data_IF_904423179826
#
_entry.id   IF_904423179826
#
_cell.length_a   1.000
_cell.length_b   1.000
_cell.length_c   1.000
_cell.angle_alpha   90.00
_cell.angle_beta   90.00
_cell.angle_gamma   90.00
#
_symmetry.space_group_name_H-M   'P 1'
#
loop_
_entity.id
_entity.type
_entity.pdbx_description
1 polymer ?
#
# COMPACT_ATOMS: atom_id res chain seq x y z
N UNK A 1 -14.62 -27.09 18.33
CA UNK A 1 -14.37 -25.74 18.73
C UNK A 1 -14.64 -25.12 19.55
N UNK A 2 -14.67 -24.42 20.88
CA UNK A 2 -15.87 -24.03 22.06
C UNK A 2 -16.21 -22.77 21.09
N UNK A 3 -17.95 -22.72 21.45
CA UNK A 3 -18.64 -21.71 21.39
C UNK A 3 -17.97 -20.47 21.58
N UNK A 4 -17.25 -20.10 22.14
CA UNK A 4 -16.38 -18.84 22.57
C UNK A 4 -15.32 -18.74 21.76
N UNK A 5 -14.92 -19.29 21.14
CA UNK A 5 -14.17 -18.73 20.00
C UNK A 5 -13.79 -18.68 19.16
N UNK A 6 -12.86 -17.20 18.41
CA UNK A 6 -13.22 -16.87 17.48
C UNK A 6 -11.65 -16.98 16.63
N UNK A 7 -11.01 -17.36 15.14
CA UNK A 7 -10.13 -17.31 14.73
C UNK A 7 -10.50 -16.21 13.35
N UNK A 8 -8.99 -15.67 13.50
CA UNK A 8 -8.92 -14.65 12.39
C UNK A 8 -7.31 -14.95 11.46
N UNK A 9 -7.11 -14.98 10.25
CA UNK A 9 -6.41 -15.10 9.61
C UNK A 9 -6.60 -14.33 8.22
N UNK A 10 -5.18 -13.95 7.89
CA UNK A 10 -5.17 -12.59 6.84
C UNK A 10 -3.26 -12.69 6.66
N UNK A 11 -3.19 -12.95 5.50
CA UNK A 11 -1.77 -12.11 4.85
C UNK A 11 -1.50 -11.31 4.44
N UNK A 12 -0.32 -10.80 4.89
CA UNK A 12 -0.25 -9.34 4.39
C UNK A 12 1.02 -8.79 3.79
N UNK A 13 0.77 -8.00 2.55
CA UNK A 13 1.92 -8.09 1.70
C UNK A 13 3.37 -6.85 2.17
N UNK A 14 4.04 -7.39 3.40
CA UNK A 14 4.61 -6.27 4.15
C UNK A 14 5.42 -7.78 5.27
N UNK A 15 6.67 -7.19 5.28
CA UNK A 15 7.62 -7.69 6.32
C UNK A 15 6.94 -7.95 7.88
N UNK A 16 7.72 -8.82 8.32
CA UNK A 16 6.95 -9.81 9.66
C UNK A 16 7.38 -8.00 11.14
N UNK A 17 8.81 -7.43 10.68
CA UNK A 17 8.93 -6.54 11.73
C UNK A 17 8.32 -5.30 11.44
N UNK A 18 7.65 -5.34 10.14
CA UNK A 18 6.81 -3.70 10.10
C UNK A 18 4.87 -3.96 10.36
N UNK A 19 5.14 -5.55 10.33
CA UNK A 19 3.51 -6.18 10.75
C UNK A 19 3.58 -5.78 12.49
N UNK A 20 4.73 -5.91 13.03
CA UNK A 20 4.89 -6.12 14.48
C UNK A 20 5.07 -4.72 15.12
N UNK A 21 5.40 -3.63 14.21
CA UNK A 21 5.36 -2.17 14.23
C UNK A 21 3.99 -1.89 14.69
N UNK A 22 3.56 -2.20 12.96
CA UNK A 22 2.20 -1.72 13.08
C UNK A 22 0.63 -1.70 14.74
N UNK A 23 1.20 -3.13 15.07
CA UNK A 23 0.53 -3.91 16.23
C UNK A 23 1.36 -3.29 17.38
N UNK A 24 2.20 -3.13 17.60
CA UNK A 24 2.46 -2.51 19.18
C UNK A 24 2.97 -1.13 18.96
N UNK A 25 3.30 -0.10 18.04
CA UNK A 25 3.54 1.34 18.41
C UNK A 25 2.47 1.97 18.19
N UNK A 26 1.91 2.92 19.26
CA UNK A 26 0.76 3.77 19.57
C UNK A 26 0.85 4.25 18.47
N UNK A 27 1.65 5.26 17.51
CA UNK A 27 1.56 6.15 16.71
C UNK A 27 0.56 5.21 15.18
N UNK A 28 0.99 3.90 15.18
CA UNK A 28 0.68 3.04 13.77
C UNK A 28 -0.69 2.64 14.62
N UNK A 29 -0.89 2.47 15.52
CA UNK A 29 -2.45 1.77 15.82
C UNK A 29 -3.34 2.60 16.09
N UNK A 30 -2.97 3.75 15.84
CA UNK A 30 -4.10 5.26 15.81
C UNK A 30 -4.52 5.16 14.50
N UNK A 31 -3.74 4.82 13.27
CA UNK A 31 -4.39 4.75 12.18
C UNK A 31 -4.82 3.68 11.98
N UNK A 32 -5.17 2.30 12.36
CA UNK A 32 -6.05 1.50 12.00
C UNK A 32 -6.83 0.59 13.22
N UNK A 33 -6.50 1.24 14.06
CA UNK A 33 -7.32 0.45 14.92
C UNK A 33 -8.77 0.62 15.50
N UNK A 34 -9.67 0.03 15.93
CA UNK A 34 -10.85 0.07 15.41
C UNK A 34 -11.54 -0.20 14.27
N UNK A 35 -13.32 -0.53 14.37
CA UNK A 35 -13.88 -0.58 13.30
C UNK A 35 -14.36 0.51 12.52
N UNK A 36 -14.67 0.30 11.04
CA UNK A 36 -14.78 1.36 10.07
C UNK A 36 -16.01 2.56 10.57
N UNK A 37 -15.89 3.66 10.92
CA UNK A 37 -16.56 4.81 11.55
C UNK A 37 -16.05 5.15 12.54
N UNK A 38 -15.08 4.26 12.98
CA UNK A 38 -14.31 4.85 14.67
C UNK A 38 -12.97 4.95 14.19
N UNK A 39 -12.48 6.27 15.46
CA UNK A 39 -11.11 6.65 15.42
C UNK A 39 -10.44 6.10 16.74
N UNK A 40 -8.89 6.05 16.44
CA UNK A 40 -8.38 5.82 17.82
C UNK A 40 -7.18 7.11 17.92
N UNK A 41 -7.81 7.83 19.08
CA UNK A 41 -6.65 8.72 19.20
C UNK A 41 -5.18 7.94 19.60
N UNK A 42 -3.99 8.61 19.35
CA UNK A 42 -2.54 8.54 19.73
C UNK A 42 -2.53 8.71 21.26
N UNK A 43 -2.92 9.33 21.87
CA UNK A 43 -3.14 9.97 23.69
C UNK A 43 -4.00 8.88 24.44
N UNK A 44 -5.09 8.22 23.19
CA UNK A 44 -5.72 7.42 23.91
C UNK A 44 -5.32 5.73 23.68
N UNK A 45 -4.05 5.68 23.52
CA UNK A 45 -3.34 4.38 23.01
C UNK A 45 -2.58 3.84 24.33
N UNK A 46 -2.45 3.30 25.16
CA UNK A 46 -1.15 2.84 25.94
C UNK A 46 -0.60 1.16 25.02
N UNK A 47 0.83 1.61 25.57
CA UNK A 47 1.14 -0.08 24.96
C UNK A 47 2.85 -0.14 25.87
N UNK A 48 2.49 -0.54 26.92
CA UNK A 48 3.41 -1.31 27.59
C UNK A 48 4.24 -2.88 27.50
N UNK A 49 4.64 -2.87 26.13
CA UNK A 49 5.30 -4.11 25.24
C UNK A 49 6.14 -5.00 25.72
N UNK A 50 5.89 -5.95 27.41
CA UNK A 50 6.23 -6.93 28.29
C UNK A 50 4.90 -7.41 28.88
N UNK A 51 5.56 -8.72 28.87
CA UNK A 51 4.00 -9.69 29.94
C UNK A 51 4.36 -8.71 31.35
N UNK A 52 3.13 -8.96 31.83
CA UNK A 52 2.13 -7.85 32.70
C UNK A 52 2.70 -6.51 32.49
N UNK A 53 2.72 -6.14 31.28
CA UNK A 53 2.33 -4.70 31.08
C UNK A 53 1.14 -4.39 30.50
N UNK A 54 0.23 -3.08 30.41
CA UNK A 54 -0.68 -2.80 29.82
C UNK A 54 -0.74 -2.52 28.92
N UNK A 55 -2.10 -2.70 28.04
CA UNK A 55 -2.60 -2.51 26.96
C UNK A 55 -3.81 -1.69 26.68
N UNK A 56 -3.96 -0.32 26.93
CA UNK A 56 -5.05 0.38 26.33
C UNK A 56 -5.21 1.32 25.62
N UNK A 57 -7.09 0.70 24.32
CA UNK A 57 -7.44 1.84 23.97
C UNK A 57 -8.47 2.62 23.83
N UNK A 58 -8.47 3.57 23.51
CA UNK A 58 -9.78 4.75 23.33
C UNK A 58 -10.29 4.96 22.10
N UNK A 59 -11.18 3.64 21.74
CA UNK A 59 -11.93 4.78 20.41
C UNK A 59 -13.05 5.01 20.46
N UNK A 60 -13.04 6.05 19.33
CA UNK A 60 -14.61 7.43 19.43
C UNK A 60 -15.04 6.69 18.36
N UNK A 61 -16.16 7.13 18.23
CA UNK A 61 -17.24 7.19 16.80
C UNK A 61 -18.56 8.49 17.45
N UNK A 62 -19.06 8.89 15.98
CA UNK A 62 -20.29 9.49 16.45
C UNK A 62 -20.93 9.11 17.41
N UNK A 63 -21.62 8.02 18.12
CA UNK A 63 -22.41 7.41 18.78
C UNK A 63 -22.12 7.04 20.57
N UNK A 64 -21.05 7.25 20.50
CA UNK A 64 -19.79 7.37 21.91
C UNK A 64 -18.51 7.12 21.67
N UNK A 65 -17.94 6.67 22.62
CA UNK A 65 -16.85 6.05 22.77
C UNK A 65 -16.79 4.49 23.87
N UNK A 66 -15.54 3.77 23.33
CA UNK A 66 -15.33 2.59 23.75
C UNK A 66 -13.83 2.09 24.22
N UNK A 67 -13.98 2.01 25.30
CA UNK A 67 -12.38 1.89 25.94
C UNK A 67 -12.30 0.27 26.55
N UNK A 68 -11.41 0.01 25.89
CA UNK A 68 -10.63 -1.49 26.34
C UNK A 68 -9.13 -1.31 27.29
N UNK A 69 -8.96 -2.10 28.40
CA UNK A 69 -7.97 -1.86 28.99
C UNK A 69 -7.50 -4.13 29.23
N UNK A 70 -6.45 -4.23 28.88
CA UNK A 70 -5.72 -5.18 29.07
C UNK A 70 -4.26 -5.19 29.62
N UNK A 71 -4.20 -6.85 29.93
CA UNK A 71 -2.67 -6.67 29.67
C UNK A 71 -2.17 -8.08 29.39
N UNK A 72 -0.76 -7.68 28.62
CA UNK A 72 -0.30 -8.95 28.27
C UNK A 72 -0.13 -10.10 28.76
N UNK A 73 -0.07 -10.94 28.33
CA UNK A 73 0.25 -12.12 29.21
C UNK A 73 1.40 -12.53 28.36
N UNK A 74 1.54 -12.65 27.02
CA UNK A 74 3.08 -12.86 26.46
C UNK A 74 3.47 -12.21 25.49
N UNK A 75 4.82 -11.56 25.25
CA UNK A 75 5.48 -10.77 24.52
C UNK A 75 6.85 -11.53 23.59
N UNK A 76 6.22 -12.00 22.44
CA UNK A 76 8.09 -12.74 21.60
C UNK A 76 8.30 -11.80 20.61
N UNK A 77 9.03 -10.96 20.69
CA UNK A 77 9.44 -9.97 19.58
C UNK A 77 10.01 -10.90 18.47
N UNK A 78 9.80 -10.23 16.59
CA UNK A 78 8.63 -9.98 16.69
C UNK A 78 7.23 -11.46 15.78
N UNK A 79 6.99 -12.24 16.80
CA UNK A 79 6.41 -13.41 16.55
C UNK A 79 5.27 -13.47 17.18
N UNK A 80 4.67 -13.28 18.21
CA UNK A 80 3.82 -13.47 18.84
C UNK A 80 3.78 -12.44 20.34
N UNK A 81 2.15 -12.24 20.22
CA UNK A 81 1.56 -10.51 21.21
C UNK A 81 0.33 -11.87 21.72
N UNK A 82 0.37 -11.21 22.95
CA UNK A 82 -1.07 -12.06 23.40
C UNK A 82 -1.33 -10.86 24.93
N UNK A 83 -2.67 -11.06 25.19
CA UNK A 83 -3.21 -9.97 25.85
C UNK A 83 -4.36 -10.66 26.76
N UNK A 84 -5.03 -10.42 27.79
CA UNK A 84 -6.44 -10.66 27.96
C UNK A 84 -7.09 -8.99 28.90
N UNK A 85 -8.13 -9.45 28.41
CA UNK A 85 -9.38 -8.16 29.08
C UNK A 85 -9.08 -8.64 30.79
N UNK A 86 -9.29 -8.09 31.25
CA UNK A 86 -9.71 -9.01 33.06
C UNK A 86 -11.39 -8.39 32.87
N UNK A 87 -12.19 -7.25 32.32
CA UNK A 87 -13.46 -7.59 32.60
C UNK A 87 -14.59 -8.73 31.67
N UNK A 88 -14.14 -9.25 30.28
CA UNK A 88 -15.03 -10.16 29.62
C UNK A 88 -13.99 -11.42 29.72
N UNK A 89 -12.73 -11.15 30.40
CA UNK A 89 -12.09 -12.73 30.21
C UNK A 89 -11.30 -12.88 29.19
N UNK A 90 -11.50 -12.23 28.56
CA UNK A 90 -11.16 -12.37 26.61
C UNK A 90 -9.40 -12.46 26.28
N UNK A 91 -9.81 -13.79 25.79
CA UNK A 91 -7.84 -13.56 25.96
C UNK A 91 -7.65 -14.02 24.73
N UNK A 92 -6.42 -12.43 23.74
CA UNK A 92 -6.57 -12.73 22.61
C UNK A 92 -4.95 -12.95 22.34
N UNK A 93 -4.87 -13.44 21.27
CA UNK A 93 -3.17 -14.21 20.88
C UNK A 93 -2.91 -13.89 19.67
N UNK A 94 -1.75 -12.89 19.14
CA UNK A 94 -1.46 -12.90 17.64
C UNK A 94 -0.19 -13.84 17.42
N UNK A 95 -0.70 -14.20 16.42
CA UNK A 95 0.95 -14.72 15.86
C UNK A 95 1.45 -13.79 14.91
N UNK A 96 2.56 -14.02 13.93
CA UNK A 96 3.25 -13.46 12.95
C UNK A 96 3.98 -14.33 12.28
N UNK A 97 4.10 -14.98 11.30
CA UNK A 97 5.01 -15.92 10.41
C UNK A 97 4.93 -15.52 9.34
N UNK A 98 6.24 -15.54 9.37
CA UNK A 98 7.34 -15.08 8.11
C UNK A 98 6.98 -16.18 7.04
N UNK A 99 5.98 -15.78 5.90
CA UNK A 99 6.53 -16.89 4.77
C UNK A 99 7.66 -16.52 3.91
N UNK A 100 8.63 -15.65 4.21
CA UNK A 100 9.97 -16.17 3.12
C UNK A 100 10.07 -15.12 2.25
N UNK A 101 8.98 -14.67 1.36
CA UNK A 101 8.97 -14.17 0.03
C UNK A 101 8.61 -12.57 0.44
N UNK A 102 8.54 -11.90 2.00
CA UNK A 102 8.61 -10.50 2.04
C UNK A 102 6.74 -10.59 2.73
N UNK A 103 6.31 -11.71 2.82
CA UNK A 103 4.40 -11.58 3.05
C UNK A 103 4.70 -12.27 4.73
N UNK A 104 3.66 -11.72 5.08
CA UNK A 104 3.57 -12.27 6.58
C UNK A 104 2.15 -12.87 6.68
N UNK A 105 2.27 -14.20 7.76
CA UNK A 105 0.54 -14.50 8.02
C UNK A 105 0.24 -13.98 9.23
N UNK A 106 -0.51 -13.55 9.50
CA UNK A 106 -1.28 -13.47 10.64
C UNK A 106 -2.47 -14.20 11.33
N UNK A 107 -1.98 -14.74 12.03
CA UNK A 107 -3.44 -15.44 13.16
C UNK A 107 -3.53 -14.89 14.24
N UNK A 108 -4.95 -14.07 14.29
CA UNK A 108 -5.79 -14.10 15.64
C UNK A 108 -5.99 -14.83 16.46
N UNK A 109 -6.58 -15.40 17.38
CA UNK A 109 -7.08 -16.58 18.03
C UNK A 109 -7.44 -15.68 19.49
N UNK A 110 -8.69 -15.74 19.72
CA UNK A 110 -9.77 -14.72 20.54
C UNK A 110 -10.57 -16.29 21.26
N UNK A 111 -9.96 -16.30 22.57
CA UNK A 111 -11.02 -17.32 23.31
C UNK A 111 -11.19 -16.61 24.19
N UNK A 112 -12.46 -17.00 24.90
CA UNK A 112 -13.54 -16.57 25.92
C UNK A 112 -14.02 -15.07 25.74
N UNK A 113 -14.90 -14.90 24.05
CA UNK A 113 -15.05 -14.15 23.53
C UNK A 113 -16.47 -13.95 24.19
N UNK A 114 -16.67 -12.65 24.61
CA UNK A 114 -18.20 -12.50 25.50
C UNK A 114 -19.37 -12.41 24.03
N UNK A 115 -20.61 -13.36 24.54
CA UNK A 115 -21.34 -12.87 23.36
C UNK A 115 -21.64 -11.67 22.09
N UNK A 116 -21.96 -10.08 23.10
CA UNK A 116 -22.17 -9.46 22.15
C UNK A 116 -21.06 -9.17 21.07
N UNK A 117 -19.47 -9.48 21.66
CA UNK A 117 -18.44 -9.86 20.02
C UNK A 117 -18.72 -10.99 19.25
N UNK A 118 -19.27 -11.90 19.79
CA UNK A 118 -19.49 -13.03 18.72
C UNK A 118 -20.50 -12.71 17.43
N UNK A 119 -21.44 -11.74 17.91
CA UNK A 119 -22.82 -11.30 17.05
C UNK A 119 -21.78 -10.83 15.40
N UNK A 120 -22.41 -11.02 14.49
CA UNK A 120 -21.79 -11.08 13.05
C UNK A 120 -21.38 -9.24 12.85
N UNK A 121 -22.33 -8.45 13.26
CA UNK A 121 -21.67 -7.49 13.23
C UNK A 121 -20.41 -6.70 13.75
N UNK A 122 -20.28 -7.28 14.87
CA UNK A 122 -18.91 -7.28 15.83
C UNK A 122 -17.49 -7.73 15.00
N UNK A 123 -18.18 -9.06 14.87
CA UNK A 123 -17.22 -9.97 14.22
C UNK A 123 -16.51 -9.54 12.52
N UNK A 124 -17.60 -8.71 11.82
CA UNK A 124 -17.50 -7.26 10.96
C UNK A 124 -16.36 -6.19 11.30
N UNK A 125 -16.96 -5.95 12.64
CA UNK A 125 -16.25 -4.66 12.74
C UNK A 125 -14.68 -4.77 13.13
N UNK A 126 -14.39 -6.10 13.92
CA UNK A 126 -13.18 -6.85 14.02
C UNK A 126 -12.13 -6.94 12.62
N UNK A 127 -12.86 -7.18 11.52
CA UNK A 127 -12.69 -7.69 10.59
C UNK A 127 -11.92 -6.40 9.43
N UNK A 128 -13.02 -5.14 9.83
CA UNK A 128 -12.67 -4.34 9.58
C UNK A 128 -11.92 -3.77 10.51
N UNK A 129 -11.41 -3.45 10.93
CA UNK A 129 -9.71 -3.48 11.71
C UNK A 129 -8.58 -3.50 10.66
N UNK A 130 -8.80 -4.88 10.64
CA UNK A 130 -7.62 -5.92 9.94
C UNK A 130 -7.71 -5.38 8.26
N UNK A 131 -8.77 -4.69 7.85
CA UNK A 131 -8.75 -4.28 6.19
C UNK A 131 -8.35 -2.94 6.34
N UNK A 132 -8.07 -2.13 7.18
CA UNK A 132 -8.02 -0.87 7.62
C UNK A 132 -6.17 -0.64 7.84
N UNK A 133 -5.82 -2.30 8.31
CA UNK A 133 -4.35 -2.63 8.69
C UNK A 133 -3.97 -2.62 7.45
N UNK A 134 -4.28 -3.32 6.51
CA UNK A 134 -3.67 -3.80 5.35
C UNK A 134 -3.69 -2.65 4.59
N UNK A 135 -5.03 -1.95 4.61
CA UNK A 135 -4.49 -0.12 3.74
C UNK A 135 -3.48 0.79 4.04
N UNK A 136 -3.14 0.98 5.62
CA UNK A 136 -2.04 1.31 6.13
C UNK A 136 -1.20 0.95 5.71
N UNK A 137 -0.59 -0.55 5.69
CA UNK A 137 0.39 -1.31 4.91
C UNK A 137 1.34 -0.87 3.97
N UNK A 138 -0.53 -1.05 2.74
CA UNK A 138 -0.17 -0.27 1.75
C UNK A 138 0.77 1.11 1.36
N UNK A 139 -0.41 1.86 2.34
CA UNK A 139 0.28 3.20 2.54
C UNK A 139 1.98 3.62 2.92
N UNK A 140 2.66 2.66 3.66
CA UNK A 140 4.02 2.68 3.67
C UNK A 140 4.75 2.07 2.65
N UNK A 141 4.26 0.89 2.37
CA UNK A 141 5.02 0.59 0.46
C UNK A 141 5.08 1.75 -0.38
N UNK A 142 3.69 2.96 -0.30
CA UNK A 142 3.98 4.22 -0.97
C UNK A 142 5.39 5.03 -0.84
N UNK A 143 5.30 5.02 0.84
CA UNK A 143 5.76 6.25 1.49
C UNK A 143 7.44 5.80 1.04
N UNK A 144 8.09 4.45 0.97
CA UNK A 144 9.22 3.89 0.96
C UNK A 144 9.23 4.08 -0.99
N UNK A 145 8.67 3.54 -1.74
CA UNK A 145 8.85 3.96 -3.05
C UNK A 145 9.00 5.15 -3.59
N UNK A 146 7.79 6.46 -2.97
CA UNK A 146 7.97 7.74 -3.49
C UNK A 146 9.50 8.11 -2.77
N UNK A 147 10.26 8.09 -1.24
CA UNK A 147 11.74 8.43 -0.66
C UNK A 147 12.68 7.53 -1.84
N UNK A 148 12.30 6.31 -2.26
CA UNK A 148 13.42 5.81 -3.17
C UNK A 148 13.74 6.52 -4.07
N UNK A 149 12.39 6.88 -4.69
CA UNK A 149 12.64 7.42 -6.03
C UNK A 149 13.30 8.72 -5.80
N UNK A 150 12.80 9.84 -4.71
CA UNK A 150 13.32 10.96 -4.69
C UNK A 150 14.84 10.86 -4.11
N UNK A 151 15.56 9.98 -2.90
CA UNK A 151 17.02 9.77 -2.92
C UNK A 151 17.60 9.63 -4.38
N UNK A 152 17.41 8.81 -5.25
CA UNK A 152 17.84 8.30 -6.30
C UNK A 152 18.14 9.56 -7.34
N UNK A 153 16.70 10.61 -6.85
CA UNK A 153 16.78 11.54 -8.02
C UNK A 153 17.46 12.93 -7.87
N UNK A 154 17.58 12.94 -6.34
CA UNK A 154 18.47 14.03 -4.97
C UNK A 154 20.37 13.19 -5.43
N UNK A 155 20.35 12.28 -5.41
CA UNK A 155 21.92 11.80 -5.57
C UNK A 155 22.14 11.34 -7.04
N UNK A 156 21.20 12.23 -8.15
CA UNK A 156 21.61 12.50 -9.79
C UNK A 156 22.30 12.96 -10.34
N UNK A 157 22.66 13.32 -11.37
CA UNK A 157 23.05 14.65 -11.83
C UNK A 157 22.05 15.14 -11.96
N UNK A 158 21.34 16.68 -12.38
CA UNK A 158 20.37 17.80 -13.27
C UNK A 158 20.03 17.23 -14.27
N UNK A 159 20.85 17.12 -15.45
CA UNK A 159 20.74 16.27 -16.56
C UNK A 159 19.57 15.61 -16.57
N UNK A 160 19.70 14.46 -15.38
CA UNK A 160 18.31 12.92 -15.68
C UNK A 160 16.91 13.75 -15.44
N UNK A 161 16.88 14.57 -14.45
CA UNK A 161 15.32 15.36 -15.07
C UNK A 161 14.85 15.43 -16.24
N UNK A 162 16.04 15.77 -17.58
CA UNK A 162 15.55 16.15 -18.80
C UNK A 162 15.68 15.18 -19.05
N UNK A 163 16.20 13.87 -18.92
CA UNK A 163 16.00 12.19 -19.72
C UNK A 163 15.03 12.36 -19.90
N UNK A 164 14.56 10.69 -21.15
CA UNK A 164 12.85 10.33 -21.52
C UNK A 164 12.90 9.70 -20.16
N UNK A 165 11.09 9.52 -20.24
CA UNK A 165 10.95 8.36 -19.42
C UNK A 165 10.44 7.15 -20.29
N UNK A 166 9.49 6.35 -19.71
CA UNK A 166 9.04 5.27 -20.54
C UNK A 166 7.43 5.74 -20.42
N UNK A 167 7.32 6.81 -19.82
CA UNK A 167 6.10 7.48 -20.45
C UNK A 167 5.96 8.70 -21.98
N UNK A 168 5.43 8.01 -22.82
CA UNK A 168 4.86 8.74 -24.32
C UNK A 168 5.34 10.12 -24.04
N UNK A 169 6.56 10.73 -24.79
CA UNK A 169 6.56 12.34 -24.53
C UNK A 169 7.17 13.08 -23.32
N UNK A 170 7.09 12.07 -22.09
CA UNK A 170 7.25 12.91 -20.89
C UNK A 170 8.63 12.42 -20.34
N UNK A 171 9.65 13.48 -19.88
CA UNK A 171 10.83 13.86 -19.51
C UNK A 171 10.49 13.49 -17.64
N UNK A 172 11.73 12.54 -17.41
CA UNK A 172 11.67 12.10 -15.88
C UNK A 172 11.14 13.51 -15.19
N UNK A 173 11.69 14.28 -15.20
CA UNK A 173 10.47 15.45 -14.56
C UNK A 173 9.15 15.61 -14.61
N UNK A 174 8.76 15.18 -15.97
CA UNK A 174 6.97 15.66 -16.20
C UNK A 174 6.37 14.06 -15.54
N UNK A 175 7.22 12.74 -15.47
CA UNK A 175 6.64 11.77 -13.81
C UNK A 175 6.93 12.38 -13.17
N UNK A 176 7.75 13.17 -12.59
CA UNK A 176 7.73 13.17 -11.12
C UNK A 176 6.70 13.93 -10.98
N UNK A 177 6.55 15.69 -11.23
CA UNK A 177 5.40 16.50 -11.15
C UNK A 177 4.17 15.55 -11.75
N UNK A 178 3.78 14.49 -12.21
CA UNK A 178 2.67 13.69 -12.13
C UNK A 178 2.58 13.19 -11.13
N UNK A 179 3.17 12.95 -9.85
CA UNK A 179 3.37 11.81 -9.26
C UNK A 179 2.59 12.49 -8.22
N UNK A 180 3.55 13.84 -8.09
CA UNK A 180 3.66 14.41 -6.63
C UNK A 180 2.37 15.53 -6.68
N UNK A 181 1.08 15.66 -8.13
CA UNK A 181 0.08 16.29 -7.99
C UNK A 181 -0.83 16.21 -7.29
N UNK A 182 -1.45 15.60 -6.59
CA UNK A 182 -1.92 15.37 -5.42
C UNK A 182 -1.68 15.83 -4.19
N UNK A 183 -0.08 16.58 -4.38
CA UNK A 183 -0.05 17.35 -3.13
C UNK A 183 -0.61 18.71 -3.29
N UNK A 184 -0.70 18.96 -4.89
CA UNK A 184 -0.82 20.49 -5.15
C UNK A 184 -2.53 20.51 -5.55
N UNK A 185 -3.08 19.52 -6.18
CA UNK A 185 -4.12 19.94 -6.56
C UNK A 185 -5.63 19.41 -5.41
N UNK A 186 -5.97 20.58 -5.15
CA UNK A 186 -7.74 19.75 -4.21
C UNK A 186 -8.57 19.27 -5.21
N UNK A 187 -9.69 18.83 -4.82
CA UNK A 187 -10.40 18.06 -5.19
C UNK A 187 -11.32 18.86 -6.26
N UNK A 188 -11.29 20.28 -5.75
CA UNK A 188 -12.37 21.17 -6.59
C UNK A 188 -11.40 21.65 -7.87
N UNK A 189 -9.92 21.87 -7.60
CA UNK A 189 -9.26 22.09 -8.64
C UNK A 189 -9.11 20.93 -9.87
N UNK A 190 -9.12 19.75 -9.09
CA UNK A 190 -9.20 18.32 -10.33
C UNK A 190 -10.01 18.35 -11.13
N UNK A 191 -11.11 18.48 -10.20
CA UNK A 191 -12.77 18.41 -11.03
C UNK A 191 -12.94 19.70 -11.90
N UNK A 192 -12.34 21.18 -11.62
CA UNK A 192 -12.51 22.41 -12.89
C UNK A 192 -11.33 21.85 -13.94
N UNK A 193 -10.00 21.37 -13.63
CA UNK A 193 -8.94 20.96 -14.54
C UNK A 193 -9.41 19.64 -15.63
N UNK A 194 -10.53 18.62 -14.50
CA UNK A 194 -10.62 17.67 -15.64
C UNK A 194 -12.22 17.99 -16.27
N UNK A 195 -12.74 19.01 -16.00
CA UNK A 195 -13.63 19.74 -16.89
C UNK A 195 -13.17 20.24 -18.03
N UNK A 196 -11.84 21.02 -17.79
CA UNK A 196 -11.57 21.95 -18.90
C UNK A 196 -11.05 20.91 -19.83
N UNK A 197 -10.55 19.94 -19.44
CA UNK A 197 -9.62 18.32 -20.20
C UNK A 197 -11.26 17.87 -20.76
N UNK A 198 -12.56 18.57 -20.70
CA UNK A 198 -13.57 17.46 -21.40
C UNK A 198 -13.67 16.36 -21.21
N UNK A 199 -13.12 15.62 -19.53
CA UNK A 199 -13.53 14.44 -19.13
C UNK A 199 -12.08 13.91 -19.15
N UNK A 200 -10.94 14.18 -20.44
CA UNK A 200 -10.52 13.07 -20.76
C UNK A 200 -9.22 13.53 -19.57
N UNK A 201 -9.08 12.46 -18.97
CA UNK A 201 -7.93 12.09 -18.03
C UNK A 201 -6.41 12.17 -18.40
N UNK A 202 -6.26 11.87 -19.99
CA UNK A 202 -4.83 11.65 -20.24
C UNK A 202 -4.60 13.16 -20.45
N UNK A 203 -5.77 13.99 -21.22
CA UNK A 203 -5.09 15.05 -22.23
C UNK A 203 -4.72 16.42 -19.82
N UNK A 204 -5.51 16.08 -19.23
CA UNK A 204 -5.48 16.72 -17.81
C UNK A 204 -4.27 16.24 -17.31
N UNK A 205 -3.25 14.66 -17.27
CA UNK A 205 -2.19 15.06 -16.72
C UNK A 205 -1.08 15.29 -17.89
N UNK A 206 -1.32 15.40 -19.30
CA UNK A 206 -0.05 15.84 -19.83
C UNK A 206 -0.07 17.32 -19.53
N UNK A 207 -1.57 18.01 -18.90
CA UNK A 207 -1.58 19.38 -19.11
C UNK A 207 -0.93 19.84 -17.49
N UNK A 208 -1.10 19.30 -16.59
CA UNK A 208 -0.92 19.45 -15.83
C UNK A 208 1.09 19.38 -14.99
N UNK A 209 1.63 17.63 -15.82
CA UNK A 209 2.54 17.18 -15.74
C UNK A 209 3.65 18.24 -16.97
N UNK A 210 3.34 18.94 -18.10
CA UNK A 210 4.15 19.81 -18.37
C UNK A 210 4.18 21.10 -17.96
N UNK A 211 2.93 21.62 -17.16
CA UNK A 211 2.91 22.99 -16.44
C UNK A 211 3.95 22.79 -15.21
N UNK A 212 3.50 21.68 -14.23
CA UNK A 212 4.50 21.53 -12.87
C UNK A 212 5.66 21.07 -13.27
N UNK A 213 6.14 20.41 -14.00
CA UNK A 213 7.50 20.09 -14.85
C UNK A 213 8.61 21.28 -14.38
N UNK A 214 7.73 22.53 -14.51
CA UNK A 214 8.61 23.91 -14.07
C UNK A 214 8.92 24.40 -12.98
N UNK A 215 8.71 23.19 -11.84
CA UNK A 215 8.66 23.41 -10.24
C UNK A 215 9.82 23.63 -10.01
N UNK A 216 10.84 24.45 -8.98
CA UNK A 216 12.08 24.01 -8.54
C UNK A 216 11.99 22.09 -8.28
N UNK A 217 13.47 21.51 -8.66
CA UNK A 217 13.70 20.17 -8.38
C UNK A 217 13.96 19.65 -6.61
N UNK A 218 14.01 20.80 -6.19
CA UNK A 218 14.06 20.82 -4.80
C UNK A 218 12.52 21.09 -3.79
N UNK A 219 11.20 20.89 -4.88
CA UNK A 219 10.17 21.42 -4.33
C UNK A 219 9.19 19.95 -4.66
N UNK A 220 9.68 19.24 -6.01
CA UNK A 220 9.51 17.96 -6.30
C UNK A 220 9.82 16.83 -5.67
N UNK A 221 11.14 16.81 -4.58
CA UNK A 221 11.79 16.27 -4.25
C UNK A 221 10.99 15.73 -2.43
N UNK A 222 10.72 17.42 -2.27
CA UNK A 222 10.13 17.40 -0.98
C UNK A 222 8.47 16.99 -0.93
N UNK A 223 7.78 17.06 -2.11
CA UNK A 223 6.88 16.64 -2.46
C UNK A 223 6.70 14.90 -2.47
N UNK A 224 7.54 14.16 -3.08
CA UNK A 224 7.31 13.12 -2.95
C UNK A 224 8.19 12.44 -1.96
N UNK A 225 8.53 13.32 -1.20
CA UNK A 225 9.16 12.89 0.86
C UNK A 225 8.02 13.15 1.78
N UNK A 226 6.84 13.82 1.12
CA UNK A 226 5.36 14.33 2.17
C UNK A 226 4.71 13.18 2.27
N UNK A 227 4.42 13.63 3.71
CA UNK A 227 3.33 12.84 4.07
C UNK A 227 2.00 12.89 3.46
N UNK A 228 1.78 13.86 3.27
CA UNK A 228 0.36 14.23 2.27
C UNK A 228 0.73 13.80 1.33
N UNK A 229 1.65 13.23 0.44
CA UNK A 229 1.96 12.54 -1.15
C UNK A 229 1.35 10.70 -0.30
N UNK A 230 1.96 10.32 0.78
CA UNK A 230 2.02 9.33 1.10
C UNK A 230 0.83 8.68 1.64
N UNK A 231 -0.25 9.68 2.06
CA UNK A 231 -1.89 9.07 3.23
C UNK A 231 -2.75 9.54 1.42
N UNK A 232 -1.89 9.95 0.31
CA UNK A 232 -3.03 10.33 -0.97
C UNK A 232 -3.81 9.24 -1.00
N UNK A 233 -4.96 9.20 -1.53
CA UNK A 233 -5.82 7.76 -2.74
C UNK A 233 -6.34 8.03 -3.62
N UNK A 234 -6.29 7.64 -5.09
CA UNK A 234 -6.76 8.45 -5.92
C UNK A 234 -8.21 7.77 -5.55
N UNK A 235 -9.18 8.66 -6.51
CA UNK A 235 -10.93 8.78 -6.49
C UNK A 235 -10.89 7.12 -6.86
N UNK A 236 -11.76 6.22 -6.17
CA UNK A 236 -12.15 4.64 -6.60
C UNK A 236 -10.94 3.92 -6.47
N UNK A 237 -9.71 4.60 -6.42
CA UNK A 237 -8.44 3.04 -6.15
C UNK A 237 -8.73 2.74 -4.77
N UNK A 238 -8.24 3.71 -3.95
CA UNK A 238 -7.66 3.14 -2.72
C UNK A 238 -6.37 3.36 -2.52
N UNK A 239 -5.80 3.08 -1.05
CA UNK A 239 -4.62 2.55 -1.07
C UNK A 239 -3.53 1.88 -1.92
N UNK A 240 -4.60 0.77 -2.68
CA UNK A 240 -3.85 0.34 -3.99
C UNK A 240 -3.91 0.57 -5.27
N UNK A 241 -4.43 1.75 -5.43
CA UNK A 241 -3.77 2.74 -6.52
C UNK A 241 -3.50 3.45 -6.63
N UNK A 242 -3.13 4.11 -5.18
CA UNK A 242 -1.77 4.78 -4.91
C UNK A 242 -0.61 4.26 -4.61
N UNK A 243 -0.42 2.79 -4.53
CA UNK A 243 0.76 1.51 -4.35
C UNK A 243 0.88 1.78 -6.38
N UNK A 244 0.13 1.53 -6.95
CA UNK A 244 0.22 1.44 -8.52
C UNK A 244 0.32 2.32 -8.93
N UNK A 245 0.01 3.87 -8.85
CA UNK A 245 0.40 5.01 -9.12
C UNK A 245 1.68 5.43 -8.73
N UNK A 246 2.77 4.89 -7.19
CA UNK A 246 4.09 5.10 -7.30
C UNK A 246 4.76 4.11 -7.67
N UNK A 247 4.02 2.96 -7.60
CA UNK A 247 4.99 1.79 -8.36
C UNK A 247 5.31 1.90 -9.59
N UNK A 248 4.47 2.24 -10.34
CA UNK A 248 4.60 2.13 -11.81
C UNK A 248 5.22 3.21 -12.62
N UNK A 249 5.34 4.30 -12.06
CA UNK A 249 5.76 5.77 -12.51
C UNK A 249 7.38 5.96 -11.84
N UNK A 250 7.35 5.20 -10.75
CA UNK A 250 8.44 4.82 -10.10
C UNK A 250 9.39 3.51 -11.41
N UNK A 251 8.80 2.99 -11.81
CA UNK A 251 9.27 1.62 -12.62
C UNK A 251 9.67 2.73 -14.35
N UNK A 252 8.81 3.92 -14.61
CA UNK A 252 8.86 4.16 -15.83
C UNK A 252 10.04 5.21 -15.21
N UNK A 253 10.90 5.52 -14.16
CA UNK A 253 11.85 6.29 -14.57
C UNK A 253 13.23 5.56 -13.64
N UNK A 254 12.86 4.80 -13.36
CA UNK A 254 14.14 3.40 -12.94
C UNK A 254 14.73 2.90 -14.12
N UNK A 255 13.92 2.61 -15.01
CA UNK A 255 14.24 1.31 -15.98
C UNK A 255 14.43 2.30 -17.28
N UNK A 256 14.18 3.32 -17.09
CA UNK A 256 14.58 4.31 -18.64
C UNK A 256 15.97 5.11 -18.12
N UNK A 257 16.50 4.37 -16.98
CA UNK A 257 17.94 5.37 -16.60
C UNK A 257 18.64 4.60 -16.27
N UNK A 258 18.46 3.01 -16.67
CA UNK A 258 18.99 1.82 -16.34
C UNK A 258 19.85 1.50 -14.62
N UNK A 259 18.64 1.98 -13.97
CA UNK A 259 18.58 2.07 -12.59
C UNK A 259 18.19 1.26 -11.97
N UNK A 260 18.06 0.25 -10.90
CA UNK A 260 17.63 -0.65 -10.01
C UNK A 260 16.13 0.11 -9.35
N UNK A 261 15.19 -1.14 -9.56
CA UNK A 261 13.89 -0.44 -8.78
C UNK A 261 14.12 0.00 -7.50
N UNK A 262 13.44 1.44 -7.19
CA UNK A 262 13.23 1.46 -5.63
C UNK A 262 12.31 1.34 -4.64
N UNK A 263 11.78 0.93 -5.73
CA UNK A 263 10.26 -0.06 -5.15
C UNK A 263 10.80 -0.84 -4.55
N UNK A 264 10.17 -1.15 -2.97
CA UNK A 264 10.26 -2.68 -2.43
C UNK A 264 10.13 -3.99 -3.42
N UNK A 265 10.66 -5.03 -3.31
CA UNK A 265 10.07 -5.83 -3.98
C UNK A 265 9.04 -6.67 -3.68
N UNK A 266 8.07 -7.09 -2.55
CA UNK A 266 6.92 -7.37 -1.89
C UNK A 266 6.11 -6.16 -2.98
N UNK A 267 6.25 -4.61 -2.69
CA UNK A 267 5.09 -3.54 -3.56
C UNK A 267 5.39 -4.10 -5.24
N UNK A 268 6.51 -4.23 -5.45
CA UNK A 268 6.70 -4.49 -7.34
C UNK A 268 5.65 -5.85 -7.42
N UNK A 269 5.47 -6.96 -6.53
CA UNK A 269 4.64 -8.08 -6.99
C UNK A 269 3.50 -7.91 -6.46
N UNK A 270 2.96 -6.71 -5.12
CA UNK A 270 1.66 -6.90 -4.90
C UNK A 270 0.83 -6.45 -6.48
N UNK A 271 1.76 -4.77 -6.73
CA UNK A 271 1.68 -4.17 -7.94
C UNK A 271 1.24 -5.42 -9.05
N UNK A 272 1.88 -6.08 -9.31
CA UNK A 272 2.22 -7.21 -10.75
C UNK A 272 1.26 -8.28 -10.08
N UNK A 273 0.43 -8.55 -8.85
CA UNK A 273 -0.40 -9.20 -8.68
C UNK A 273 -1.93 -8.59 -9.07
N UNK A 274 -1.80 -7.24 -8.90
CA UNK A 274 -3.08 -6.34 -9.07
C UNK A 274 -3.13 -6.46 -10.39
N UNK A 275 -2.63 -6.00 -11.46
CA UNK A 275 -2.18 -5.77 -12.88
C UNK A 275 -3.22 -6.72 -13.21
N UNK A 276 -2.53 -8.23 -12.83
CA UNK A 276 -2.56 -9.40 -13.63
C UNK A 276 -3.77 -9.44 -13.47
N UNK A 277 -4.87 -9.66 -11.82
CA UNK A 277 -5.71 -9.93 -11.70
C UNK A 277 -6.77 -8.70 -12.56
N UNK A 278 -6.72 -7.58 -13.03
CA UNK A 278 -7.23 -6.94 -13.40
C UNK A 278 -7.49 -7.33 -15.29
N UNK A 279 -6.35 -8.50 -15.65
CA UNK A 279 -6.79 -8.81 -17.21
C UNK A 279 -6.49 -7.97 -18.07
N UNK A 280 -6.02 -6.28 -17.77
CA UNK A 280 -5.42 -5.83 -18.99
C UNK A 280 -6.47 -4.48 -18.64
N UNK A 281 -7.33 -4.84 -18.34
CA UNK A 281 -9.07 -3.54 -18.31
C UNK A 281 -8.46 -2.15 -17.58
N UNK A 282 -7.59 -1.93 -16.97
CA UNK A 282 -6.56 -0.77 -16.91
C UNK A 282 -5.98 -0.43 -17.83
N UNK A 283 -5.49 -1.10 -18.77
CA UNK A 283 -4.46 -0.26 -19.63
C UNK A 283 -4.43 -1.05 -21.25
N UNK A 284 -5.81 -1.25 -20.96
CA UNK A 284 -6.24 -1.95 -22.53
C UNK A 284 -5.05 -2.68 -23.40
N UNK A 285 -4.40 -3.88 -22.42
CA UNK A 285 -3.42 -4.79 -22.86
C UNK A 285 -3.93 -6.11 -23.21
N UNK A 286 -3.81 -6.77 -24.28
CA UNK A 286 -4.59 -8.23 -24.27
C UNK A 286 -4.03 -9.72 -23.80
N UNK A 287 -4.25 -9.78 -22.52
CA UNK A 287 -3.81 -11.10 -21.93
C UNK A 287 -4.63 -12.39 -22.67
N UNK A 288 -5.18 -12.20 -23.71
CA UNK A 288 -5.55 -13.48 -24.48
C UNK A 288 -4.30 -14.64 -24.62
N UNK A 289 -4.41 -15.77 -24.04
CA UNK A 289 -3.42 -16.90 -24.60
C UNK A 289 -1.85 -16.43 -24.13
N UNK A 290 -1.98 -15.75 -23.34
CA UNK A 290 -0.68 -15.30 -22.39
C UNK A 290 -0.53 -15.57 -20.71
N UNK A 291 0.78 -16.49 -20.91
CA UNK A 291 1.13 -16.95 -19.13
C UNK A 291 2.30 -16.01 -18.88
N UNK A 292 2.35 -15.37 -17.74
CA UNK A 292 2.94 -14.63 -17.32
C UNK A 292 4.39 -15.07 -16.49
N UNK A 293 5.04 -14.88 -16.05
CA UNK A 293 6.22 -15.70 -15.46
C UNK A 293 7.65 -14.61 -14.82
N UNK A 294 7.10 -14.71 -13.89
CA UNK A 294 8.73 -13.68 -13.28
C UNK A 294 9.77 -14.77 -13.13
N UNK A 295 10.80 -14.18 -13.51
CA UNK A 295 12.12 -14.98 -13.11
C UNK A 295 12.87 -14.08 -12.09
N UNK A 296 12.49 -13.60 -11.37
CA UNK A 296 12.69 -13.05 -10.04
C UNK A 296 11.68 -13.63 -9.08
N UNK A 297 10.68 -13.84 -8.86
CA UNK A 297 9.37 -14.14 -8.01
C UNK A 297 9.08 -15.50 -8.22
N UNK A 298 8.43 -16.10 -7.73
CA UNK A 298 7.61 -17.11 -7.92
C UNK A 298 6.14 -17.17 -8.77
N UNK A 299 6.01 -16.14 -9.06
CA UNK A 299 4.98 -15.56 -9.68
C UNK A 299 4.45 -15.86 -11.00
N UNK A 300 3.13 -16.76 -11.08
CA UNK A 300 3.04 -17.17 -12.72
C UNK A 300 1.51 -17.03 -13.04
N UNK A 301 0.83 -16.16 -13.74
CA UNK A 301 -0.47 -15.54 -14.08
C UNK A 301 -0.86 -16.01 -15.73
N UNK A 302 -1.76 -17.18 -15.60
CA UNK A 302 -2.71 -17.00 -17.07
C UNK A 302 -2.20 -18.28 -17.98
N UNK A 303 -2.50 -18.32 -18.82
CA UNK A 303 -2.59 -19.59 -19.60
C UNK A 303 -2.04 -19.43 -20.90
N UNK A 304 -1.08 -20.11 -21.69
CA UNK A 304 -0.68 -19.92 -22.91
C UNK A 304 0.57 -19.84 -23.23
N UNK A 305 1.10 -18.52 -24.18
CA UNK A 305 2.34 -18.57 -24.91
C UNK A 305 3.58 -17.97 -23.59
N UNK A 306 4.44 -18.51 -23.19
CA UNK A 306 5.14 -17.74 -21.98
C UNK A 306 5.46 -16.13 -22.05
N UNK A 307 5.46 -15.25 -21.44
CA UNK A 307 5.78 -13.66 -21.23
C UNK A 307 6.66 -13.95 -19.91
N UNK A 308 8.14 -14.32 -20.34
CA UNK A 308 8.83 -14.37 -19.18
C UNK A 308 10.11 -12.92 -19.31
N UNK A 309 9.77 -12.47 -17.55
CA UNK A 309 10.76 -11.36 -17.61
C UNK A 309 10.76 -10.90 -16.02
N UNK A 310 11.79 -10.07 -15.36
CA UNK A 310 11.62 -9.84 -14.34
C UNK A 310 10.44 -8.94 -13.35
N UNK A 311 10.32 -8.93 -12.45
CA UNK A 311 8.37 -8.86 -12.09
C UNK A 311 8.78 -6.99 -12.48
N UNK A 312 9.29 -6.26 -12.92
CA UNK A 312 9.29 -4.91 -12.69
C UNK A 312 8.63 -4.65 -14.37
N UNK A 313 9.60 -5.37 -14.93
CA UNK A 313 9.28 -5.37 -16.05
C UNK A 313 8.03 -5.96 -16.70
N UNK A 314 7.32 -7.08 -15.85
CA UNK A 314 6.26 -7.44 -16.15
C UNK A 314 5.10 -6.44 -15.68
N UNK A 315 5.39 -5.49 -15.00
CA UNK A 315 4.32 -4.60 -14.61
C UNK A 315 4.26 -3.57 -15.54
N UNK A 316 5.49 -2.96 -16.48
CA UNK A 316 5.56 -2.46 -17.10
C UNK A 316 4.63 -2.52 -18.53
N UNK A 317 5.18 -3.63 -19.09
CA UNK A 317 4.39 -4.36 -19.94
C UNK A 317 3.03 -4.48 -19.85
N UNK A 318 2.58 -4.76 -18.57
CA UNK A 318 0.69 -4.75 -18.09
C UNK A 318 0.44 -3.52 -17.83
N UNK A 319 1.41 -2.36 -17.85
CA UNK A 319 1.16 -0.77 -17.88
C UNK A 319 1.14 -0.29 -19.59
N UNK A 320 1.11 -1.49 -20.09
CA UNK A 320 1.35 -0.49 -21.66
C UNK A 320 2.75 -0.37 -21.85
N UNK A 321 3.57 -0.62 -21.59
CA UNK A 321 5.23 -0.21 -21.45
C UNK A 321 5.66 -0.94 -22.86
N UNK A 322 6.60 -0.32 -23.25
CA UNK A 322 7.55 -0.98 -24.49
C UNK A 322 9.28 -1.21 -23.77
N UNK A 323 9.39 -1.98 -23.79
CA UNK A 323 10.81 -2.45 -22.32
C UNK A 323 11.93 -1.86 -23.75
N UNK A 324 13.19 -1.60 -23.03
CA UNK A 324 13.84 -1.52 -23.99
C UNK A 324 14.83 -2.50 -25.00
N UNK A 325 14.30 -3.77 -24.69
CA UNK A 325 14.60 -5.21 -25.84
C UNK A 325 13.34 -5.14 -27.04
N UNK A 326 12.18 -3.89 -27.00
CA UNK A 326 11.04 -3.77 -27.61
C UNK A 326 10.26 -4.69 -27.73
N UNK A 327 10.37 -5.55 -26.11
CA UNK A 327 9.14 -6.52 -25.99
C UNK A 327 7.78 -5.35 -25.55
N UNK A 328 6.61 -5.94 -25.87
CA UNK A 328 5.86 -5.30 -25.58
C UNK A 328 4.43 -5.74 -25.50
N UNK A 329 3.49 -5.91 -25.20
CA UNK A 329 2.08 -6.64 -25.15
C UNK A 329 0.41 -6.42 -25.80
N UNK A 330 0.46 -7.29 -26.75
CA UNK A 330 -0.83 -6.36 -27.44
C UNK A 330 -1.54 -5.89 -27.16
N UNK A 331 -2.58 -4.58 -27.48
CA UNK A 331 -3.43 -4.20 -27.32
C UNK A 331 -4.84 -4.39 -27.75
N UNK A 332 -6.22 -3.89 -27.04
CA UNK A 332 -6.92 -4.59 -27.55
C UNK A 332 -7.94 -3.15 -28.02
#
# INVERSE_FOLDING_TARGET
>A
MSDDELIYRRVFQAPRELVWRCLTDPAELAQFWGPRGMTTPVDGIVVELRPGGRFETLMVGEHGSHRMVATFTDVIVPERLAWREPAGGMHTTTTLTDLGDGRTEVVIHQRHVPEPMRRPDARAGFAGSLDKLADHLVQHLVALTCHGLAELLAASPVEVWDAPSLCDKWLVRHVVAHVTMPVRLTPERYGAELAAAGGDFTVLSDTVAARDATLPVAELLDQLRSPALHAWRPPGGGATGALSHAVIHSLDVTTALDQPAVAPPGAVLAVLDQLAAAAGAWFGVDLTGVRLEATDAGFRWGSGRPVTAPTGDLVLLLSGRTLADGRTLPRR
#
